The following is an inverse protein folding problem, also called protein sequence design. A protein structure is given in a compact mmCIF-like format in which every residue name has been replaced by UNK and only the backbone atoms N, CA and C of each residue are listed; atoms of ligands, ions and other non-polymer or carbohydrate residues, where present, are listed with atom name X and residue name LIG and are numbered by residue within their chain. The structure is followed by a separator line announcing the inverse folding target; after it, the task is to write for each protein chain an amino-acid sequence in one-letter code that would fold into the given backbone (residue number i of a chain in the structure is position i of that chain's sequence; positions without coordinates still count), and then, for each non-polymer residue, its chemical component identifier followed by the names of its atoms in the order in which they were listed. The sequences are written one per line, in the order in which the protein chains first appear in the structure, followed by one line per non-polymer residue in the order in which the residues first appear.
data_IF_552148218783
#
_entry.id   IF_552148218783
#
_cell.length_a   1.000
_cell.length_b   1.000
_cell.length_c   1.000
_cell.angle_alpha   90.00
_cell.angle_beta   90.00
_cell.angle_gamma   90.00
#
_symmetry.space_group_name_H-M   'P 1'
#
loop_
_entity.id
_entity.type
_entity.pdbx_description
1 polymer ?
2 polymer ?
#
# COMPACT_ATOMS: atom_id res chain seq x y z
N UNK A 1 -6.66 10.84 13.50
CA UNK A 1 -7.07 9.42 13.57
C UNK A 1 -6.43 8.61 12.46
N UNK A 2 -5.84 7.47 12.83
CA UNK A 2 -5.16 6.58 11.88
C UNK A 2 -5.88 5.24 11.78
N UNK A 3 -5.86 4.65 10.57
CA UNK A 3 -6.50 3.35 10.33
C UNK A 3 -5.64 2.48 9.41
N UNK A 4 -5.85 1.16 9.49
CA UNK A 4 -5.09 0.19 8.69
C UNK A 4 -5.98 -0.47 7.64
N UNK A 5 -5.46 -0.57 6.41
CA UNK A 5 -6.18 -1.19 5.29
C UNK A 5 -5.63 -2.60 5.02
N UNK A 6 -6.50 -3.49 4.55
CA UNK A 6 -6.11 -4.87 4.24
C UNK A 6 -6.11 -5.11 2.73
N UNK A 7 -4.97 -5.57 2.22
CA UNK A 7 -4.79 -5.85 0.79
C UNK A 7 -5.05 -7.33 0.48
N UNK A 8 -5.22 -7.64 -0.81
CA UNK A 8 -5.49 -9.01 -1.29
C UNK A 8 -4.29 -9.95 -1.06
N UNK A 9 -3.10 -9.38 -0.91
CA UNK A 9 -1.87 -10.17 -0.69
C UNK A 9 -1.66 -10.49 0.79
N UNK A 10 -2.46 -9.86 1.67
CA UNK A 10 -2.34 -10.09 3.11
C UNK A 10 -1.37 -9.12 3.77
N UNK A 11 -1.50 -7.84 3.42
CA UNK A 11 -0.63 -6.79 3.94
C UNK A 11 -1.47 -5.63 4.47
N UNK A 12 -1.25 -5.26 5.74
CA UNK A 12 -1.97 -4.13 6.35
C UNK A 12 -1.21 -2.83 6.12
N UNK A 13 -1.84 -1.92 5.35
CA UNK A 13 -1.24 -0.61 5.02
C UNK A 13 -1.57 0.39 6.14
N UNK A 14 -0.61 1.24 6.49
CA UNK A 14 -0.81 2.25 7.54
C UNK A 14 -0.98 3.64 6.96
N UNK A 15 -2.17 4.23 7.17
CA UNK A 15 -2.47 5.58 6.66
C UNK A 15 -3.12 6.45 7.72
N UNK A 16 -3.04 7.76 7.51
CA UNK A 16 -3.64 8.72 8.42
C UNK A 16 -4.61 9.64 7.70
N UNK A 17 -5.90 9.52 8.05
CA UNK A 17 -6.97 10.32 7.44
C UNK A 17 -8.04 10.70 8.47
N UNK A 18 -8.85 11.72 8.15
CA UNK A 18 -9.92 12.19 9.03
C UNK A 18 -11.27 11.55 8.63
N UNK A 19 -12.21 11.35 9.62
CA UNK A 19 -13.53 10.75 9.35
C UNK A 19 -14.44 11.61 8.45
N UNK A 20 -14.11 12.90 8.34
CA UNK A 20 -14.89 13.85 7.52
C UNK A 20 -14.46 13.84 6.04
N UNK A 21 -13.44 13.04 5.71
CA UNK A 21 -12.94 12.92 4.34
C UNK A 21 -13.74 11.88 3.55
N UNK A 22 -13.71 12.01 2.22
CA UNK A 22 -14.43 11.08 1.33
C UNK A 22 -13.61 9.85 1.01
N UNK A 23 -14.32 8.72 0.81
CA UNK A 23 -13.70 7.41 0.48
C UNK A 23 -12.75 7.52 -0.73
N UNK A 24 -13.11 8.36 -1.72
CA UNK A 24 -12.30 8.57 -2.94
C UNK A 24 -10.93 9.19 -2.61
N UNK A 25 -10.90 10.08 -1.60
CA UNK A 25 -9.66 10.74 -1.17
C UNK A 25 -8.71 9.73 -0.54
N UNK A 26 -9.28 8.82 0.26
CA UNK A 26 -8.50 7.75 0.91
C UNK A 26 -7.91 6.81 -0.16
N UNK A 27 -8.69 6.61 -1.25
CA UNK A 27 -8.26 5.76 -2.39
C UNK A 27 -7.05 6.38 -3.09
N UNK A 28 -7.04 7.71 -3.18
CA UNK A 28 -5.91 8.45 -3.80
C UNK A 28 -4.64 8.26 -2.97
N UNK A 29 -4.80 8.29 -1.63
CA UNK A 29 -3.69 8.09 -0.68
C UNK A 29 -3.08 6.68 -0.87
N UNK A 30 -3.97 5.71 -1.18
CA UNK A 30 -3.55 4.32 -1.43
C UNK A 30 -2.72 4.24 -2.73
N UNK A 31 -3.21 4.90 -3.80
CA UNK A 31 -2.55 4.93 -5.11
C UNK A 31 -1.08 5.38 -5.01
N UNK A 32 -0.85 6.48 -4.28
CA UNK A 32 0.49 7.03 -4.08
C UNK A 32 1.39 6.13 -3.21
N UNK A 33 0.76 5.35 -2.31
CA UNK A 33 1.52 4.46 -1.40
C UNK A 33 1.90 3.13 -2.06
N UNK A 34 0.93 2.47 -2.73
CA UNK A 34 1.17 1.17 -3.36
C UNK A 34 1.46 1.27 -4.86
N UNK A 35 0.78 2.19 -5.55
CA UNK A 35 0.98 2.38 -6.98
C UNK A 35 -0.14 1.80 -7.84
N UNK A 36 -1.38 1.87 -7.34
CA UNK A 36 -2.55 1.36 -8.07
C UNK A 36 -3.65 2.44 -8.10
N UNK A 37 -4.29 2.69 -9.29
CA UNK A 37 -5.36 3.71 -9.42
C UNK A 37 -6.54 3.50 -8.44
N UNK A 38 -7.28 4.59 -8.06
CA UNK A 38 -8.42 4.49 -7.11
C UNK A 38 -9.66 3.82 -7.73
N UNK A 39 -9.91 4.09 -9.02
CA UNK A 39 -11.07 3.53 -9.74
C UNK A 39 -11.02 2.01 -9.88
N UNK A 40 -9.84 1.42 -9.62
CA UNK A 40 -9.66 -0.03 -9.72
C UNK A 40 -9.51 -0.68 -8.33
N UNK A 41 -9.72 0.13 -7.25
CA UNK A 41 -9.62 -0.32 -5.84
C UNK A 41 -10.94 -0.08 -5.06
N UNK A 42 -11.54 -1.16 -4.47
CA UNK A 42 -12.78 -0.99 -3.70
C UNK A 42 -12.51 -1.07 -2.20
N UNK A 43 -13.35 -0.40 -1.41
CA UNK A 43 -13.22 -0.39 0.05
C UNK A 43 -14.47 -0.97 0.69
N UNK A 44 -14.27 -2.06 1.43
CA UNK A 44 -15.36 -2.76 2.11
C UNK A 44 -15.16 -2.76 3.63
N UNK A 45 -16.25 -2.55 4.38
CA UNK A 45 -16.22 -2.54 5.84
C UNK A 45 -17.50 -3.14 6.41
N UNK A 46 -17.35 -4.00 7.44
CA UNK A 46 -18.47 -4.70 8.12
C UNK A 46 -19.11 -5.79 7.25
N UNK A 47 -19.35 -5.44 5.98
CA UNK A 47 -19.96 -6.35 5.03
C UNK A 47 -20.64 -5.59 3.90
N UNK A 48 -20.64 -4.27 4.01
CA UNK A 48 -21.24 -3.39 3.01
C UNK A 48 -20.17 -2.72 2.16
N UNK A 49 -20.56 -2.26 0.96
CA UNK A 49 -19.64 -1.60 0.02
C UNK A 49 -19.65 -0.09 0.24
N UNK A 50 -18.47 0.53 0.22
CA UNK A 50 -18.33 1.97 0.42
C UNK A 50 -18.30 2.71 -0.93
N UNK A 51 -19.17 3.72 -1.06
CA UNK A 51 -19.26 4.50 -2.30
C UNK A 51 -18.40 5.75 -2.25
N UNK A 52 -17.91 6.17 -3.42
CA UNK A 52 -17.05 7.37 -3.56
C UNK A 52 -17.77 8.67 -3.20
N UNK A 53 -19.10 8.60 -3.12
CA UNK A 53 -19.93 9.77 -2.78
C UNK A 53 -20.17 9.85 -1.26
N UNK A 54 -19.77 8.78 -0.54
CA UNK A 54 -19.94 8.72 0.91
C UNK A 54 -18.60 8.98 1.62
N UNK A 55 -18.66 9.14 2.95
CA UNK A 55 -17.46 9.40 3.74
C UNK A 55 -17.26 8.32 4.80
N UNK A 56 -16.05 8.26 5.37
CA UNK A 56 -15.70 7.28 6.40
C UNK A 56 -16.59 7.41 7.65
N UNK A 57 -17.03 8.65 7.93
CA UNK A 57 -17.89 8.94 9.08
C UNK A 57 -19.26 8.24 8.95
N UNK A 58 -19.72 8.08 7.69
CA UNK A 58 -21.00 7.43 7.40
C UNK A 58 -21.01 5.94 7.81
N UNK A 59 -19.80 5.39 8.02
CA UNK A 59 -19.64 4.00 8.43
C UNK A 59 -19.06 3.92 9.85
N UNK A 60 -19.22 5.04 10.62
CA UNK A 60 -18.75 5.17 12.03
C UNK A 60 -17.32 4.65 12.27
N UNK A 61 -16.44 4.83 11.28
CA UNK A 61 -15.04 4.39 11.37
C UNK A 61 -14.22 5.42 12.16
N UNK A 62 -13.40 4.94 13.10
CA UNK A 62 -12.56 5.80 13.94
C UNK A 62 -11.10 5.34 13.92
N UNK A 63 -10.21 6.20 14.44
CA UNK A 63 -8.78 5.92 14.51
C UNK A 63 -8.47 4.64 15.27
N UNK A 64 -8.11 3.60 14.52
CA UNK A 64 -7.81 2.31 15.11
C UNK A 64 -8.57 1.16 14.44
N UNK A 65 -9.51 1.51 13.54
CA UNK A 65 -10.31 0.50 12.83
C UNK A 65 -9.57 -0.02 11.60
N UNK A 66 -9.83 -1.28 11.27
CA UNK A 66 -9.19 -1.93 10.12
C UNK A 66 -10.17 -1.99 8.95
N UNK A 67 -9.83 -1.31 7.85
CA UNK A 67 -10.68 -1.27 6.66
C UNK A 67 -10.16 -2.23 5.59
N UNK A 68 -11.09 -2.83 4.84
CA UNK A 68 -10.74 -3.79 3.79
C UNK A 68 -10.78 -3.14 2.41
N UNK A 69 -9.87 -3.58 1.54
CA UNK A 69 -9.77 -3.07 0.17
C UNK A 69 -9.67 -4.22 -0.82
N UNK A 70 -10.57 -4.24 -1.82
CA UNK A 70 -10.59 -5.29 -2.83
C UNK A 70 -11.05 -4.83 -4.21
N UNK A 71 -10.07 -4.55 -5.04
CA UNK A 71 -10.29 -4.24 -6.45
C UNK A 71 -9.06 -4.55 -7.30
N UNK A 72 -9.22 -4.53 -8.64
CA UNK A 72 -8.15 -4.88 -9.61
C UNK A 72 -7.67 -6.32 -9.46
N UNK A 73 -7.50 -7.00 -10.61
CA UNK A 73 -7.03 -8.39 -10.63
C UNK A 73 -5.80 -8.52 -11.53
N UNK A 74 -4.89 -9.41 -11.13
CA UNK A 74 -3.65 -9.66 -11.89
C UNK A 74 -3.78 -10.89 -12.78
N UNK A 75 -4.35 -11.97 -12.22
CA UNK A 75 -4.53 -13.21 -12.97
C UNK A 75 -5.98 -13.47 -13.31
N UNK A 76 -6.33 -14.76 -13.41
CA UNK A 76 -7.69 -15.16 -13.73
C UNK A 76 -8.00 -16.59 -13.31
N UNK B 1 17.69 -10.27 -18.66
CA UNK B 1 16.54 -9.34 -18.83
C UNK B 1 16.91 -8.08 -19.58
N UNK B 2 16.77 -6.92 -18.91
CA UNK B 2 17.08 -5.65 -19.52
C UNK B 2 17.33 -4.56 -18.50
N UNK B 3 16.38 -4.38 -17.58
CA UNK B 3 16.49 -3.36 -16.52
C UNK B 3 16.22 -3.97 -15.14
N UNK B 4 16.85 -3.40 -14.13
CA UNK B 4 16.69 -3.87 -12.75
C UNK B 4 16.30 -2.72 -11.81
N UNK B 5 15.55 -3.07 -10.75
CA UNK B 5 15.08 -2.09 -9.77
C UNK B 5 16.05 -1.97 -8.59
N UNK B 6 17.13 -2.77 -8.61
CA UNK B 6 18.16 -2.80 -7.55
C UNK B 6 18.75 -1.43 -7.24
N UNK B 7 19.01 -0.65 -8.29
CA UNK B 7 19.62 0.69 -8.17
C UNK B 7 18.74 1.70 -7.41
N UNK B 8 17.42 1.69 -7.66
CA UNK B 8 16.49 2.65 -7.04
C UNK B 8 16.23 2.27 -5.60
N UNK B 9 16.10 0.97 -5.41
CA UNK B 9 15.80 0.33 -4.15
C UNK B 9 16.91 0.48 -3.11
N UNK B 10 18.14 0.14 -3.48
CA UNK B 10 19.27 0.26 -2.55
C UNK B 10 19.70 1.72 -2.34
N UNK B 11 19.70 2.53 -3.42
CA UNK B 11 20.06 3.96 -3.32
C UNK B 11 19.16 4.68 -2.30
N UNK B 12 17.85 4.37 -2.33
CA UNK B 12 16.87 4.94 -1.38
C UNK B 12 17.30 4.60 0.04
N UNK B 13 17.39 3.30 0.20
CA UNK B 13 17.72 2.62 1.44
C UNK B 13 19.09 3.03 2.01
N UNK B 14 20.08 3.21 1.11
CA UNK B 14 21.44 3.60 1.52
C UNK B 14 21.51 5.07 1.97
N UNK B 15 21.13 6.03 1.09
CA UNK B 15 21.17 7.47 1.43
C UNK B 15 20.07 8.27 0.73
N UNK B 16 19.75 7.92 -0.52
CA UNK B 16 18.73 8.61 -1.33
C UNK B 16 17.30 8.47 -0.73
N UNK B 17 16.28 8.97 -1.46
CA UNK B 17 14.88 8.91 -0.99
C UNK B 17 14.22 7.56 -1.33
N UNK B 18 13.28 7.16 -0.46
CA UNK B 18 12.50 5.90 -0.55
C UNK B 18 11.87 5.68 -1.95
N UNK B 19 12.65 5.19 -2.95
CA UNK B 19 12.06 5.06 -4.31
C UNK B 19 11.13 3.82 -4.57
N UNK B 20 11.69 2.61 -4.91
CA UNK B 20 10.88 1.39 -5.15
C UNK B 20 10.64 0.67 -3.85
N UNK B 21 11.80 0.23 -3.32
CA UNK B 21 11.91 -0.45 -2.06
C UNK B 21 11.33 0.49 -1.02
N UNK B 22 11.55 1.79 -1.23
CA UNK B 22 11.08 2.82 -0.33
C UNK B 22 9.57 3.05 -0.31
N UNK B 23 9.10 4.03 -1.10
CA UNK B 23 7.66 4.45 -1.15
C UNK B 23 6.82 3.92 0.03
N UNK B 24 7.18 4.39 1.25
CA UNK B 24 6.55 4.04 2.54
C UNK B 24 6.32 2.51 2.73
N UNK B 25 5.09 2.02 2.49
CA UNK B 25 4.74 0.59 2.61
C UNK B 25 5.62 -0.28 1.70
N UNK B 26 5.90 0.27 0.53
CA UNK B 26 6.71 -0.33 -0.53
C UNK B 26 8.05 -0.93 -0.05
N UNK B 27 8.63 -0.34 1.02
CA UNK B 27 9.97 -0.69 1.56
C UNK B 27 10.20 -2.19 1.66
N UNK B 28 9.33 -2.87 2.37
CA UNK B 28 9.33 -4.32 2.46
C UNK B 28 8.71 -4.97 1.20
N UNK B 29 7.75 -4.23 0.59
CA UNK B 29 6.86 -4.72 -0.49
C UNK B 29 7.57 -5.34 -1.66
N UNK B 30 8.70 -4.75 -2.07
CA UNK B 30 9.39 -5.27 -3.26
C UNK B 30 9.54 -6.79 -3.25
N UNK B 31 10.23 -7.40 -2.30
CA UNK B 31 10.38 -8.86 -2.35
C UNK B 31 9.08 -9.60 -2.00
N UNK B 32 8.37 -9.10 -0.98
CA UNK B 32 7.12 -9.73 -0.52
C UNK B 32 5.96 -9.43 -1.50
N UNK B 33 6.08 -9.97 -2.73
CA UNK B 33 5.07 -9.81 -3.78
C UNK B 33 5.02 -11.03 -4.70
N UNK B 34 5.75 -10.99 -5.83
CA UNK B 34 5.79 -12.09 -6.80
C UNK B 34 6.97 -11.96 -7.79
N UNK B 35 7.24 -10.74 -8.39
CA UNK B 35 8.35 -10.56 -9.36
C UNK B 35 9.74 -10.77 -8.77
N UNK B 36 10.69 -11.15 -9.64
CA UNK B 36 12.09 -11.40 -9.26
C UNK B 36 12.86 -10.11 -8.94
N UNK B 37 12.64 -9.07 -9.76
CA UNK B 37 13.30 -7.76 -9.61
C UNK B 37 13.07 -7.13 -8.23
N UNK B 38 11.82 -7.22 -7.73
CA UNK B 38 11.43 -6.65 -6.46
C UNK B 38 11.99 -7.55 -5.35
N UNK B 39 11.93 -8.86 -5.65
CA UNK B 39 12.43 -9.93 -4.78
C UNK B 39 13.85 -9.68 -4.30
N UNK B 40 14.70 -9.15 -5.19
CA UNK B 40 16.11 -8.90 -4.91
C UNK B 40 16.24 -7.62 -4.07
N UNK B 41 15.42 -6.65 -4.45
CA UNK B 41 15.36 -5.34 -3.81
C UNK B 41 15.24 -5.41 -2.28
N UNK B 42 14.14 -5.97 -1.74
CA UNK B 42 13.99 -6.09 -0.26
C UNK B 42 14.94 -7.14 0.27
N UNK B 43 15.06 -8.24 -0.49
CA UNK B 43 15.93 -9.34 -0.15
C UNK B 43 17.37 -8.87 0.05
N UNK B 44 17.97 -8.31 -1.01
CA UNK B 44 19.34 -7.81 -0.95
C UNK B 44 19.42 -6.49 -0.15
N UNK B 45 18.50 -5.55 -0.42
CA UNK B 45 18.50 -4.24 0.25
C UNK B 45 18.03 -4.28 1.70
N UNK B 46 16.74 -4.61 1.95
CA UNK B 46 16.25 -4.70 3.35
C UNK B 46 17.09 -5.61 4.27
N UNK B 47 17.54 -6.78 3.77
CA UNK B 47 18.32 -7.73 4.60
C UNK B 47 19.77 -7.26 4.87
N UNK B 48 20.50 -6.88 3.81
CA UNK B 48 21.91 -6.46 3.93
C UNK B 48 22.09 -5.09 4.59
N UNK B 49 21.24 -4.12 4.22
CA UNK B 49 21.32 -2.75 4.75
C UNK B 49 20.93 -2.66 6.24
N UNK B 50 19.87 -3.38 6.64
CA UNK B 50 19.39 -3.37 8.03
C UNK B 50 20.33 -4.13 8.98
N UNK B 51 20.76 -5.33 8.56
CA UNK B 51 21.66 -6.17 9.37
C UNK B 51 23.09 -5.60 9.41
N UNK B 52 23.74 -5.51 8.23
CA UNK B 52 25.11 -4.98 8.12
C UNK B 52 25.16 -3.46 8.32
#
# INVERSE_FOLDING_TARGET
MLIKVKTLTGKEIEIDIEPTDKVERIKERVEEKEGIPPQQQRLIYSGKQMNDEKTAADYKILGGSVLHLVLALRGGGGLRQ
GGIRKTRETERLRRQLLEVFWGQDHKVDFILQREPYCRDINQLSEALLSLNF
#
